data_IF_605357809756
#
_entry.id   IF_605357809756
#
_cell.length_a   1.000
_cell.length_b   1.000
_cell.length_c   1.000
_cell.angle_alpha   90.00
_cell.angle_beta   90.00
_cell.angle_gamma   90.00
#
_symmetry.space_group_name_H-M   'P 1'
#
loop_
_entity.id
_entity.type
_entity.pdbx_description
1 polymer ?
#
# COMPACT_ATOMS: atom_id res chain seq x y z
N UNK A 1 -26.74 10.02 -10.71
CA UNK A 1 -26.62 8.11 -9.74
C UNK A 1 -25.30 8.11 -9.36
N UNK A 2 -25.04 7.88 -7.99
CA UNK A 2 -23.75 7.99 -7.85
C UNK A 2 -23.50 6.61 -6.78
N UNK A 3 -23.47 5.34 -7.19
CA UNK A 3 -23.66 4.32 -6.96
C UNK A 3 -21.91 4.00 -6.06
N UNK A 4 -21.74 5.09 -4.95
CA UNK A 4 -20.43 4.96 -4.59
C UNK A 4 -20.55 3.22 -3.89
N UNK A 5 -20.22 2.25 -4.34
CA UNK A 5 -19.84 0.58 -3.64
C UNK A 5 -19.26 0.96 -2.31
N UNK A 6 -20.27 0.88 -1.11
CA UNK A 6 -19.69 1.00 0.12
C UNK A 6 -18.65 0.21 0.67
N UNK A 7 -17.70 -0.48 0.14
CA UNK A 7 -16.85 -0.93 0.08
C UNK A 7 -16.03 -0.40 1.49
N UNK A 8 -15.54 -1.82 2.93
CA UNK A 8 -14.85 -0.81 3.33
C UNK A 8 -13.43 -1.47 3.22
N UNK A 9 -13.93 -2.91 3.10
CA UNK A 9 -12.19 -3.22 3.10
C UNK A 9 -12.20 -4.29 2.11
N UNK A 10 -10.95 -4.28 1.34
CA UNK A 10 -10.31 -5.16 0.32
C UNK A 10 -9.28 -5.76 0.41
N UNK A 11 -9.24 -7.20 -0.32
CA UNK A 11 -8.10 -7.73 0.06
C UNK A 11 -7.65 -8.51 -1.30
N UNK A 12 -6.45 -8.24 -1.52
CA UNK A 12 -6.49 -8.54 -2.85
C UNK A 12 -5.07 -9.78 -2.32
N UNK A 13 -5.38 -11.16 -2.65
CA UNK A 13 -4.39 -12.23 -2.21
C UNK A 13 -3.77 -13.17 -3.46
N UNK A 14 -2.74 -13.47 -3.57
CA UNK A 14 -2.18 -14.08 -4.26
C UNK A 14 -2.54 -14.03 -6.00
N UNK A 15 -2.40 -12.98 -6.12
CA UNK A 15 -2.34 -12.21 -7.59
C UNK A 15 -0.99 -11.58 -8.41
N UNK A 16 -0.40 -13.29 -9.28
CA UNK A 16 0.51 -13.28 -9.88
C UNK A 16 1.13 -11.90 -11.00
N UNK A 17 -0.58 -12.13 -11.46
CA UNK A 17 0.03 -11.08 -12.96
C UNK A 17 -1.03 -10.01 -12.03
N UNK A 18 -0.79 -9.51 -11.22
CA UNK A 18 -1.55 -7.96 -10.99
C UNK A 18 0.00 -6.85 -10.58
N UNK A 19 -0.13 -6.94 -12.10
CA UNK A 19 0.79 -5.26 -11.57
C UNK A 19 1.12 -4.53 -11.14
N UNK A 20 -0.01 -3.50 -11.54
CA UNK A 20 -1.05 -2.17 -10.65
C UNK A 20 -1.85 -2.65 -9.71
N UNK A 21 -2.22 -1.77 -9.38
CA UNK A 21 -3.80 -1.35 -8.87
C UNK A 21 -4.93 -0.90 -9.73
N UNK A 22 -5.91 -0.88 -10.30
CA UNK A 22 -6.86 -0.43 -11.31
C UNK A 22 -7.38 0.95 -10.52
N UNK A 23 -7.48 1.93 -11.75
CA UNK A 23 -7.41 3.26 -11.22
C UNK A 23 -8.88 3.60 -10.78
N UNK A 24 -9.73 2.94 -11.21
CA UNK A 24 -11.32 2.16 -11.24
C UNK A 24 -11.30 2.36 -9.64
N UNK A 25 -10.62 1.77 -8.58
CA UNK A 25 -10.22 1.84 -7.47
C UNK A 25 -10.50 3.35 -6.54
N UNK A 26 -9.60 4.15 -7.18
CA UNK A 26 -9.94 5.43 -6.62
C UNK A 26 -11.33 5.63 -6.67
N UNK A 27 -12.57 5.56 -7.25
CA UNK A 27 -13.81 5.93 -6.47
C UNK A 27 -14.28 4.88 -5.41
N UNK A 28 -13.49 4.04 -4.64
CA UNK A 28 -14.27 3.39 -3.70
C UNK A 28 -13.54 4.53 -2.32
N UNK A 29 -13.95 5.57 -2.38
CA UNK A 29 -14.50 6.81 -1.33
C UNK A 29 -14.12 6.25 0.02
N UNK A 30 -15.53 5.24 0.16
CA UNK A 30 -15.40 4.57 1.47
C UNK A 30 -14.83 3.68 2.16
N UNK A 31 -13.21 3.16 1.10
CA UNK A 31 -12.44 2.05 1.43
C UNK A 31 -11.71 2.45 2.82
N UNK A 32 -11.27 1.85 4.00
CA UNK A 32 -10.98 1.90 5.08
C UNK A 32 -9.79 0.73 5.41
N UNK A 33 -10.19 -0.33 4.68
CA UNK A 33 -9.01 -1.34 4.59
C UNK A 33 -8.41 -1.54 3.21
N UNK A 34 -7.09 -2.10 3.25
CA UNK A 34 -6.33 -2.55 1.85
C UNK A 34 -5.69 -3.38 2.35
N UNK A 35 -5.68 -4.80 2.26
CA UNK A 35 -4.67 -5.90 2.44
C UNK A 35 -4.41 -6.18 1.02
N UNK A 36 -2.92 -6.20 0.63
CA UNK A 36 -2.39 -6.87 -0.05
C UNK A 36 -1.53 -8.46 -0.05
N UNK A 37 -1.55 -9.53 -0.27
CA UNK A 37 -0.48 -10.59 0.04
C UNK A 37 -0.32 -11.20 -1.01
N UNK A 38 0.67 -11.69 -1.13
CA UNK A 38 1.15 -12.80 -1.93
C UNK A 38 1.52 -12.12 -3.47
N UNK A 39 1.24 -10.47 -3.86
CA UNK A 39 1.05 -10.35 -5.02
C UNK A 39 2.70 -10.03 -5.61
N UNK A 40 2.67 -11.42 -6.88
CA UNK A 40 4.36 -11.15 -7.14
C UNK A 40 4.82 -10.26 -8.70
N UNK A 41 3.00 -10.17 -8.61
CA UNK A 41 3.50 -9.04 -9.90
C UNK A 41 3.60 -7.93 -9.99
N UNK A 42 2.99 -7.13 -8.19
CA UNK A 42 2.95 -5.52 -8.39
C UNK A 42 4.43 -5.50 -7.63
N UNK A 43 4.80 -4.09 -8.02
CA UNK A 43 5.92 -3.30 -8.91
C UNK A 43 5.92 -2.27 -7.51
N UNK A 44 4.92 -1.48 -7.86
CA UNK A 44 4.62 -0.37 -7.09
C UNK A 44 2.96 0.16 -6.74
N UNK A 45 2.56 0.89 -6.31
CA UNK A 45 1.73 1.26 -5.82
C UNK A 45 1.35 2.47 -6.66
N UNK A 46 0.30 2.76 -7.15
CA UNK A 46 -0.52 3.88 -7.65
C UNK A 46 -0.42 4.87 -6.57
N UNK A 47 -0.06 6.67 -7.11
CA UNK A 47 -0.47 7.76 -6.08
C UNK A 47 -1.29 7.83 -5.76
N UNK A 48 -2.45 7.56 -6.34
CA UNK A 48 -4.14 7.67 -5.47
C UNK A 48 -4.77 7.25 -4.65
N UNK A 49 -3.33 6.23 -4.67
CA UNK A 49 -3.69 5.38 -3.08
C UNK A 49 -3.76 6.66 -1.39
N UNK A 50 -2.89 7.88 -1.85
CA UNK A 50 -2.83 8.61 -0.79
C UNK A 50 -4.01 9.50 -1.39
N UNK A 51 -4.81 9.39 -2.08
CA UNK A 51 -6.23 10.33 -1.82
C UNK A 51 -7.36 9.40 -1.48
N UNK A 52 -7.46 8.34 -0.83
CA UNK A 52 -8.43 7.67 -0.36
C UNK A 52 -8.35 8.27 1.30
N UNK A 53 -9.32 9.27 1.40
CA UNK A 53 -9.47 10.39 2.60
C UNK A 53 -10.43 9.41 3.46
N UNK A 54 -10.96 7.90 3.40
CA UNK A 54 -11.48 6.88 4.27
C UNK A 54 -10.32 5.76 4.58
N UNK A 55 -9.35 5.81 3.93
CA UNK A 55 -8.23 4.28 3.98
C UNK A 55 -7.46 4.76 5.91
N UNK A 56 -8.01 4.14 6.70
CA UNK A 56 -7.15 3.79 7.60
C UNK A 56 -6.38 3.26 7.83
N UNK A 57 -6.36 1.74 7.28
CA UNK A 57 -5.81 0.63 7.36
C UNK A 57 -5.03 0.50 5.77
N UNK A 58 -3.78 -0.07 6.09
CA UNK A 58 -2.81 -0.40 4.72
C UNK A 58 -1.91 -1.56 5.17
N UNK A 59 -2.43 -2.85 4.98
CA UNK A 59 -1.11 -4.03 5.24
C UNK A 59 -1.07 -4.57 3.76
N UNK A 60 0.27 -4.92 3.79
CA UNK A 60 1.23 -4.93 2.21
C UNK A 60 1.96 -6.18 3.13
N UNK A 61 1.63 -7.47 2.65
CA UNK A 61 2.54 -8.75 2.93
C UNK A 61 2.98 -9.69 1.69
N UNK A 62 4.23 -10.34 1.74
CA UNK A 62 4.75 -11.00 0.87
C UNK A 62 4.84 -10.62 -0.29
N UNK A 63 4.72 -9.30 -0.79
CA UNK A 63 4.82 -9.13 -2.13
C UNK A 63 6.38 -8.74 -2.73
N UNK A 64 7.36 -9.80 -3.67
CA UNK A 64 8.25 -9.74 -3.28
C UNK A 64 9.01 -8.85 -4.40
N UNK A 65 8.57 -8.88 -5.58
CA UNK A 65 8.69 -7.80 -6.23
C UNK A 65 8.60 -6.43 -5.88
N UNK A 66 7.79 -5.52 -5.08
CA UNK A 66 7.19 -4.53 -4.53
C UNK A 66 8.79 -3.76 -4.36
N UNK A 67 8.95 -2.82 -5.16
CA UNK A 67 9.98 -1.93 -4.77
C UNK A 67 9.82 -0.66 -4.35
N UNK A 68 8.73 0.62 -4.90
CA UNK A 68 8.29 1.44 -4.19
C UNK A 68 7.25 1.26 -3.83
N UNK A 69 6.83 2.02 -2.94
CA UNK A 69 5.28 2.85 -2.30
C UNK A 69 4.86 4.16 -3.39
N UNK A 70 5.52 4.43 -4.61
CA UNK A 70 5.04 5.42 -5.25
C UNK A 70 6.24 6.88 -4.76
N UNK A 71 6.73 6.96 -5.87
CA UNK A 71 7.77 8.54 -5.84
C UNK A 71 7.03 9.58 -5.38
N UNK A 72 5.65 9.89 -5.32
CA UNK A 72 4.40 10.95 -5.09
C UNK A 72 3.29 10.49 -3.51
N UNK A 73 3.91 8.85 -2.89
CA UNK A 73 3.35 8.24 -1.75
C UNK A 73 2.66 9.66 -0.97
N UNK A 74 1.66 10.07 -0.94
CA UNK A 74 1.31 10.76 0.13
C UNK A 74 0.39 9.51 1.12
N UNK A 75 0.72 9.94 2.38
CA UNK A 75 -0.15 9.12 3.12
C UNK A 75 -1.33 9.77 3.28
N UNK A 76 -2.66 9.34 3.24
CA UNK A 76 -3.88 9.81 3.33
C UNK A 76 -4.08 10.13 4.85
N UNK A 77 -4.45 11.56 5.04
CA UNK A 77 -4.47 11.77 6.87
C UNK A 77 -5.12 10.97 7.51
N UNK A 78 -6.53 9.89 7.40
CA UNK A 78 -6.71 8.75 7.94
C UNK A 78 -5.77 7.60 8.11
N UNK A 79 -4.61 7.54 7.45
CA UNK A 79 -4.16 6.02 7.86
C UNK A 79 -3.82 6.42 9.02
N UNK A 80 -3.92 5.60 9.77
CA UNK A 80 -3.52 5.05 11.00
C UNK A 80 -2.49 3.91 11.63
N UNK A 81 -2.91 3.38 10.32
CA UNK A 81 -1.99 1.56 10.05
C UNK A 81 -1.34 1.59 9.03
N UNK A 82 0.01 1.66 8.69
CA UNK A 82 0.29 1.14 8.02
C UNK A 82 1.50 -0.28 8.30
N UNK A 83 1.46 -1.24 7.62
CA UNK A 83 1.92 -2.83 8.02
C UNK A 83 3.14 -2.80 6.44
N UNK A 84 3.28 -3.06 6.28
CA UNK A 84 4.81 -3.65 5.23
C UNK A 84 5.65 -4.57 6.05
N UNK A 85 5.60 -6.09 5.92
CA UNK A 85 6.09 -7.16 5.95
C UNK A 85 6.33 -8.36 4.85
N UNK A 86 7.90 -8.65 4.76
CA UNK A 86 8.45 -9.85 3.90
C UNK A 86 8.07 -8.86 2.66
N UNK A 87 8.98 -7.74 2.36
CA UNK A 87 8.75 -6.91 1.15
C UNK A 87 10.36 -6.62 0.85
N UNK A 88 11.01 -7.59 0.20
CA UNK A 88 12.40 -7.56 0.38
C UNK A 88 13.08 -6.41 -0.87
N UNK A 89 12.48 -6.05 -1.60
CA UNK A 89 13.10 -5.05 -2.58
C UNK A 89 12.43 -3.89 -2.39
N UNK A 90 11.36 -3.83 -1.29
CA UNK A 90 11.05 -2.18 -0.80
C UNK A 90 12.02 -2.17 0.52
N UNK A 91 12.34 -2.83 0.87
CA UNK A 91 13.19 -2.67 1.78
C UNK A 91 14.59 -2.88 2.48
N UNK A 92 15.26 -3.21 0.75
CA UNK A 92 16.35 -2.80 0.45
C UNK A 92 16.36 -1.58 0.32
N UNK A 93 15.87 -0.53 -0.55
CA UNK A 93 15.45 0.83 -0.60
C UNK A 93 15.05 1.38 0.74
N UNK A 94 14.68 1.45 1.55
CA UNK A 94 14.15 1.94 2.76
C UNK A 94 15.81 1.87 3.41
N UNK A 95 16.51 1.22 3.19
CA UNK A 95 18.14 1.41 4.11
C UNK A 95 19.29 1.94 3.20
N UNK A 96 18.87 2.86 2.20
CA UNK A 96 19.67 3.39 1.78
C UNK A 96 19.80 5.19 2.61
N UNK A 97 20.67 5.40 3.31
CA UNK A 97 20.53 6.80 4.13
C UNK A 97 19.84 7.85 3.03
N UNK A 98 18.83 7.68 3.01
CA UNK A 98 18.65 9.56 2.57
C UNK A 98 17.99 10.42 3.84
N UNK A 99 19.42 11.28 3.62
CA UNK A 99 19.50 12.67 4.39
C UNK A 99 18.52 13.13 4.20
N UNK A 100 16.94 13.18 4.90
CA UNK A 100 16.43 14.56 5.45
C UNK A 100 14.86 13.70 5.73
N UNK A 101 14.37 14.24 7.00
CA UNK A 101 12.78 14.83 7.39
C UNK A 101 11.89 13.27 7.54
N UNK A 102 11.70 13.38 8.52
CA UNK A 102 10.64 13.57 9.42
C UNK A 102 9.17 12.47 9.43
N UNK A 103 9.55 11.59 9.05
CA UNK A 103 8.05 11.01 9.36
C UNK A 103 8.73 8.94 9.50
N UNK A 104 8.35 8.65 10.76
CA UNK A 104 9.14 7.46 11.22
C UNK A 104 8.20 6.15 10.97
N UNK A 105 8.13 5.86 9.29
CA UNK A 105 7.52 4.61 9.17
C UNK A 105 7.59 3.30 10.38
N UNK A 106 6.48 3.04 10.52
CA UNK A 106 7.29 1.54 11.89
C UNK A 106 6.90 0.85 10.73
N UNK A 107 8.17 0.41 10.19
CA UNK A 107 8.85 -0.89 9.29
C UNK A 107 9.30 -1.85 10.59
N UNK A 108 8.19 -2.32 11.06
CA UNK A 108 7.88 -3.92 11.79
C UNK A 108 8.24 -4.72 11.52
N UNK A 109 10.16 -5.18 11.27
CA UNK A 109 10.43 -5.99 10.81
C UNK A 109 10.56 -7.20 11.57
N UNK A 110 9.29 -7.97 11.60
CA UNK A 110 9.40 -9.10 12.58
C UNK A 110 9.93 -10.62 12.11
N UNK A 111 11.34 -10.74 12.73
CA UNK A 111 12.32 -11.93 12.40
C UNK A 111 11.61 -12.73 12.48
N UNK A 112 11.73 -13.61 11.73
CA UNK A 112 11.95 -15.11 11.76
C UNK A 112 12.70 -15.53 11.15
#
# INVERSE_FOLDING_TARGET
MNQTTALRDLLLNGLPELKDLPESMQLFSALQGLRILFCEGLCSLPDWLGSLESLSSLSIRYCYNLSSLSDGFKTPESLTRLQIEGCPELEKRCKKPEVNTGQKYHISALSI
#
